data_IF_030072326301
#
_entry.id   IF_030072326301
#
_cell.length_a   1.000
_cell.length_b   1.000
_cell.length_c   1.000
_cell.angle_alpha   90.00
_cell.angle_beta   90.00
_cell.angle_gamma   90.00
#
_symmetry.space_group_name_H-M   'P 1'
#
loop_
_entity.id
_entity.type
_entity.pdbx_description
1 polymer ?
#
# COMPACT_ATOMS: atom_id res chain seq x y z
N UNK A 1 -18.48 -3.82 12.00
CA UNK A 1 -16.93 -3.51 12.26
C UNK A 1 -16.10 -4.89 11.21
N UNK A 2 -16.41 -5.52 10.69
CA UNK A 2 -15.40 -6.27 10.12
C UNK A 2 -15.83 -6.53 8.36
N UNK A 3 -17.10 -6.14 8.45
CA UNK A 3 -18.27 -5.70 6.81
C UNK A 3 -17.26 -4.10 6.41
N UNK A 4 -17.45 -3.20 7.55
CA UNK A 4 -16.73 -1.70 7.51
C UNK A 4 -15.50 -1.66 6.86
N UNK A 5 -14.49 -2.57 7.61
CA UNK A 5 -13.06 -2.84 7.59
C UNK A 5 -12.80 -3.50 6.11
N UNK A 6 -13.73 -4.38 5.27
CA UNK A 6 -13.67 -4.61 4.11
C UNK A 6 -14.06 -4.02 3.42
N UNK A 7 -14.97 -2.94 3.38
CA UNK A 7 -15.40 -2.00 2.36
C UNK A 7 -14.31 -0.69 2.47
N UNK A 8 -14.07 -0.14 3.14
CA UNK A 8 -12.92 0.70 3.08
C UNK A 8 -11.48 0.14 2.45
N UNK A 9 -11.29 -1.09 3.01
CA UNK A 9 -9.95 -1.71 2.18
C UNK A 9 -10.67 -1.45 0.38
N UNK A 10 -11.92 -1.91 -0.22
CA UNK A 10 -11.71 -2.19 -0.89
C UNK A 10 -12.17 -0.36 -1.55
N UNK A 11 -12.72 0.10 -1.45
CA UNK A 11 -12.72 1.58 -1.25
C UNK A 11 -11.11 2.55 -1.45
N UNK A 12 -10.21 2.03 -0.61
CA UNK A 12 -9.07 2.83 -1.01
C UNK A 12 -8.54 1.57 -2.07
N UNK A 13 -8.33 0.25 -2.51
CA UNK A 13 -8.16 0.24 -3.71
C UNK A 13 -8.59 0.63 -4.83
N UNK A 14 -10.13 0.73 -4.66
CA UNK A 14 -10.73 1.65 -6.22
C UNK A 14 -10.06 2.98 -6.44
N UNK A 15 -9.72 3.97 -5.36
CA UNK A 15 -9.08 5.07 -5.38
C UNK A 15 -7.77 4.94 -5.63
N UNK A 16 -6.63 3.78 -5.80
CA UNK A 16 -5.51 3.48 -5.87
C UNK A 16 -4.49 4.15 -4.89
N UNK A 17 -5.21 4.16 -4.28
CA UNK A 17 -4.40 4.73 -2.14
C UNK A 17 -3.51 3.83 -1.67
N UNK A 18 -2.07 3.71 -1.60
CA UNK A 18 -1.59 2.74 -0.75
C UNK A 18 -2.29 2.99 0.59
N UNK A 19 -2.37 1.94 1.39
CA UNK A 19 -2.31 2.26 3.18
C UNK A 19 -1.50 0.93 3.35
N UNK A 20 -2.20 0.52 4.72
CA UNK A 20 -1.80 -0.32 5.42
C UNK A 20 -2.46 -1.54 6.22
N UNK A 21 -2.52 -2.43 6.36
CA UNK A 21 -3.05 -3.39 6.94
C UNK A 21 -2.19 -3.55 8.65
N UNK A 22 -3.05 -3.40 9.89
CA UNK A 22 -2.26 -3.41 11.09
C UNK A 22 -2.85 -4.76 11.68
N UNK A 23 -2.87 -5.85 12.07
CA UNK A 23 -3.63 -6.89 12.90
C UNK A 23 -2.57 -6.97 14.43
N UNK A 24 -3.31 -6.67 15.35
CA UNK A 24 -2.52 -7.39 16.77
C UNK A 24 -2.30 -8.55 16.47
N UNK A 25 -1.54 -9.11 16.50
CA UNK A 25 -0.96 -10.85 16.65
C UNK A 25 -0.93 -11.39 18.13
N UNK A 26 -0.67 -10.44 18.95
CA UNK A 26 0.16 -11.07 20.71
C UNK A 26 -0.03 -9.87 21.20
N UNK A 27 -0.59 -10.04 22.59
CA UNK A 27 -0.31 -9.38 23.45
C UNK A 27 -0.02 -9.68 24.83
N UNK A 28 0.37 -8.92 25.84
CA UNK A 28 0.78 -9.49 27.17
C UNK A 28 0.07 -8.51 28.15
N UNK A 29 -1.01 -8.97 28.99
CA UNK A 29 -1.73 -7.31 29.91
C UNK A 29 -0.94 -7.06 30.88
N UNK A 30 -1.14 -5.60 31.38
CA UNK A 30 -2.18 -4.56 30.76
C UNK A 30 -1.93 -4.11 29.30
N UNK A 31 -2.71 -4.56 28.60
CA UNK A 31 -3.01 -3.65 27.30
C UNK A 31 -4.22 -3.66 26.63
N UNK A 32 -4.47 -2.17 26.26
CA UNK A 32 -5.99 -1.95 25.24
C UNK A 32 -6.18 -1.88 24.18
N UNK A 33 -5.34 -2.94 23.33
CA UNK A 33 -5.79 -3.86 22.23
C UNK A 33 -5.63 -5.50 22.65
N UNK A 34 -6.51 -5.73 21.55
CA UNK A 34 -6.84 -7.44 21.85
C UNK A 34 -6.05 -8.10 21.17
N UNK A 35 -5.61 -9.11 20.82
CA UNK A 35 -5.26 -9.91 19.80
C UNK A 35 -6.60 -10.11 19.07
N UNK A 36 -6.16 -10.24 17.70
CA UNK A 36 -7.67 -9.93 16.29
C UNK A 36 -8.17 -8.96 16.33
N UNK A 37 -7.41 -7.43 16.83
CA UNK A 37 -7.72 -6.38 16.91
C UNK A 37 -7.43 -5.93 15.44
N UNK A 38 -7.54 -5.14 14.52
CA UNK A 38 -7.42 -4.69 13.07
C UNK A 38 -7.52 -3.56 13.12
N UNK A 39 -6.65 -2.89 12.22
CA UNK A 39 -6.52 -1.58 11.47
C UNK A 39 -6.66 -0.88 10.58
N UNK A 40 -7.23 -0.47 9.58
CA UNK A 40 -6.13 0.64 8.18
C UNK A 40 -5.87 2.01 8.47
N UNK A 41 -4.67 2.18 7.74
CA UNK A 41 -3.42 2.69 8.12
C UNK A 41 -3.40 3.42 6.79
N UNK A 42 -4.16 4.84 6.35
CA UNK A 42 -4.12 5.59 5.23
C UNK A 42 -2.99 6.15 5.00
N UNK A 43 -2.22 6.38 4.02
CA UNK A 43 -1.20 7.60 3.66
C UNK A 43 -1.71 8.80 4.43
N UNK A 44 -2.59 9.27 4.84
CA UNK A 44 -2.51 10.75 5.73
C UNK A 44 -2.07 10.38 7.18
N UNK A 45 -1.92 9.19 7.26
CA UNK A 45 -1.65 8.63 9.15
C UNK A 45 -3.20 8.88 9.52
N UNK A 46 -4.36 8.73 8.95
CA UNK A 46 -5.75 8.16 9.74
C UNK A 46 -5.88 6.54 9.90
N UNK A 47 -6.29 6.83 11.06
CA UNK A 47 -6.31 5.12 11.57
C UNK A 47 -7.87 4.71 11.52
N UNK A 48 -8.95 3.35 10.52
CA UNK A 48 -9.78 3.12 10.97
C UNK A 48 -9.75 1.91 11.76
N UNK A 49 -10.29 1.87 12.17
CA UNK A 49 -10.68 0.54 13.70
C UNK A 49 -9.57 0.52 15.01
N UNK A 50 -9.53 -0.43 15.52
CA UNK A 50 -8.73 -0.26 16.84
C UNK A 50 -7.39 -0.83 16.61
N UNK A 51 -6.16 -0.93 17.26
CA UNK A 51 -5.34 -1.43 17.16
C UNK A 51 -4.81 -1.54 18.76
N UNK A 52 -5.21 -0.02 19.48
CA UNK A 52 -4.71 0.14 20.76
C UNK A 52 -4.62 1.83 21.33
N UNK A 53 -4.13 2.02 22.32
CA UNK A 53 -4.17 3.27 23.02
C UNK A 53 -3.32 4.23 22.34
N UNK A 54 -3.29 5.13 22.50
CA UNK A 54 -2.34 6.78 22.07
C UNK A 54 -1.26 6.25 21.26
N UNK A 55 -0.13 6.19 22.91
CA UNK A 55 1.53 5.46 22.35
C UNK A 55 1.31 4.61 21.33
N UNK A 56 0.40 3.69 21.04
CA UNK A 56 0.41 2.51 19.83
C UNK A 56 0.25 3.11 18.90
N UNK A 57 -0.44 3.82 18.65
CA UNK A 57 -1.17 4.41 17.46
C UNK A 57 -0.19 5.67 16.87
N UNK A 58 0.40 6.53 17.31
CA UNK A 58 1.50 7.77 17.04
C UNK A 58 3.15 6.53 16.76
N UNK A 59 3.64 5.09 17.29
CA UNK A 59 4.38 4.34 16.57
C UNK A 59 3.72 3.80 15.55
N UNK A 60 2.18 3.21 15.64
CA UNK A 60 2.09 2.40 14.32
C UNK A 60 2.10 3.29 12.73
N UNK A 61 1.69 4.43 12.70
CA UNK A 61 1.38 5.62 11.96
C UNK A 61 2.89 5.67 11.47
N UNK A 62 3.58 6.30 12.03
CA UNK A 62 5.21 6.59 11.48
C UNK A 62 5.92 4.99 11.26
N UNK A 63 5.45 3.50 11.55
CA UNK A 63 5.50 2.51 10.79
C UNK A 63 4.81 2.22 9.44
N UNK A 64 4.10 2.48 9.47
CA UNK A 64 2.96 2.35 8.24
C UNK A 64 3.16 3.19 7.24
N UNK A 65 3.39 4.78 7.24
CA UNK A 65 4.05 5.39 6.75
C UNK A 65 5.73 4.77 5.85
N UNK A 66 6.92 4.66 6.96
CA UNK A 66 7.80 3.54 6.00
C UNK A 66 7.46 2.07 5.26
N UNK A 67 6.48 1.87 6.17
CA UNK A 67 6.06 0.38 5.45
C UNK A 67 5.65 0.78 3.84
N UNK A 68 4.63 2.11 3.92
CA UNK A 68 4.50 2.39 2.25
C UNK A 68 5.44 2.75 1.62
N UNK A 69 6.41 3.49 2.09
CA UNK A 69 8.15 3.98 1.11
C UNK A 69 8.55 2.38 0.95
N UNK A 70 8.58 1.61 1.97
CA UNK A 70 9.62 0.47 1.38
C UNK A 70 8.89 -0.60 0.94
N UNK A 71 7.32 -1.05 0.83
CA UNK A 71 7.06 -1.75 0.49
C UNK A 71 7.01 -3.05 1.11
N UNK A 72 7.47 -3.03 2.52
CA UNK A 72 7.62 -4.64 3.15
C UNK A 72 6.75 -4.37 4.28
N UNK A 73 6.54 -5.41 4.60
CA UNK A 73 5.65 -6.05 5.71
C UNK A 73 6.75 -6.04 7.08
N UNK A 74 6.42 -5.65 8.33
CA UNK A 74 7.13 -5.88 9.93
C UNK A 74 6.24 -5.96 10.58
N UNK A 75 6.86 -6.84 11.41
CA UNK A 75 6.48 -6.56 12.70
C UNK A 75 6.78 -6.07 13.70
N UNK A 76 5.56 -4.94 14.40
CA UNK A 76 6.35 -3.88 15.39
C UNK A 76 5.70 -4.36 16.56
N UNK A 77 6.82 -4.58 17.72
CA UNK A 77 6.58 -4.46 19.33
C UNK A 77 6.65 -3.38 20.12
N UNK A 78 5.84 -3.45 20.88
CA UNK A 78 5.45 -2.31 21.48
C UNK A 78 5.14 -2.15 22.95
N UNK A 79 6.55 -2.38 23.73
CA UNK A 79 6.00 -2.67 25.78
C UNK A 79 7.30 -2.30 26.02
N UNK A 80 7.59 -2.61 27.90
CA UNK A 80 8.65 -1.97 28.97
C UNK A 80 9.56 -2.85 28.23
N UNK A 81 9.20 -4.13 28.23
CA UNK A 81 10.88 -5.20 28.56
C UNK A 81 11.39 -5.34 26.67
N UNK A 82 11.91 -4.35 26.34
CA UNK A 82 12.92 -4.24 24.86
C UNK A 82 13.64 -5.28 24.94
N UNK A 83 13.78 -6.31 24.31
CA UNK A 83 14.92 -7.41 24.24
C UNK A 83 16.31 -6.41 23.62
N UNK A 84 17.25 -7.08 24.01
CA UNK A 84 18.78 -6.65 23.53
C UNK A 84 18.81 -7.34 22.22
N UNK A 85 18.35 -8.39 21.89
CA UNK A 85 18.41 -8.94 20.66
C UNK A 85 17.63 -8.58 19.58
N UNK A 86 18.18 -7.63 19.01
CA UNK A 86 17.37 -7.37 17.60
C UNK A 86 17.05 -8.56 16.59
N UNK A 87 15.60 -8.69 16.39
CA UNK A 87 15.20 -9.90 15.81
C UNK A 87 15.17 -9.03 14.14
N UNK A 88 15.52 -9.88 13.22
CA UNK A 88 15.35 -9.47 12.14
C UNK A 88 13.84 -9.01 11.51
N UNK A 89 13.39 -8.13 10.87
CA UNK A 89 12.34 -7.17 10.52
C UNK A 89 11.52 -7.27 12.01
N UNK A 90 11.54 -7.45 13.10
CA UNK A 90 11.27 -7.06 14.17
C UNK A 90 11.39 -5.09 14.61
N UNK A 91 10.50 -4.26 14.64
CA UNK A 91 10.62 -2.99 15.20
C UNK A 91 10.12 -3.36 16.41
N UNK A 92 11.35 -2.83 17.26
CA UNK A 92 11.21 -2.81 18.70
C UNK A 92 10.96 -1.55 19.21
N UNK A 93 9.67 -1.12 20.15
CA UNK A 93 9.36 0.73 20.59
C UNK A 93 9.21 0.32 22.18
N UNK A 94 10.32 0.80 22.63
CA UNK A 94 9.30 1.12 24.35
C UNK A 94 8.33 1.81 24.63
N UNK A 95 6.90 1.71 25.26
CA UNK A 95 6.16 1.95 25.58
C UNK A 95 6.27 2.91 26.83
N UNK A 96 5.89 4.64 26.45
CA UNK A 96 6.13 5.61 27.04
C UNK A 96 5.11 5.67 28.46
N UNK A 97 3.91 5.11 28.38
CA UNK A 97 2.99 5.19 28.68
C UNK A 97 2.61 4.49 30.43
N UNK A 98 1.85 4.65 30.77
CA UNK A 98 1.78 3.71 32.52
C UNK A 98 1.56 2.12 32.41
N UNK A 99 0.84 1.82 30.74
CA UNK A 99 0.54 0.25 30.72
C UNK A 99 1.70 -0.21 30.70
N UNK A 100 1.75 -1.55 31.42
CA UNK A 100 3.05 -2.31 31.52
C UNK A 100 3.03 -3.41 30.63
N UNK A 101 1.65 -3.60 29.80
CA UNK A 101 1.97 -4.47 28.84
C UNK A 101 2.49 -4.60 27.41
N UNK A 102 2.61 -5.30 27.05
CA UNK A 102 3.35 -5.96 25.39
C UNK A 102 2.13 -5.85 24.25
N UNK A 103 2.38 -5.41 23.48
CA UNK A 103 1.40 -5.65 22.18
C UNK A 103 2.50 -5.62 20.80
N UNK A 104 2.17 -6.95 19.72
CA UNK A 104 2.87 -6.99 18.83
C UNK A 104 1.59 -7.10 17.71
N UNK A 105 2.49 -5.73 17.09
CA UNK A 105 1.17 -5.41 15.35
C UNK A 105 2.23 -5.88 14.81
N UNK A 106 1.78 -6.97 13.55
CA UNK A 106 2.10 -6.96 12.16
C UNK A 106 1.17 -5.71 11.54
N UNK A 107 2.40 -5.69 10.55
CA UNK A 107 2.02 -4.13 9.52
C UNK A 107 2.24 -4.86 7.75
N UNK A 108 0.89 -4.83 7.37
CA UNK A 108 1.18 -5.14 5.87
C UNK A 108 0.34 -3.93 5.02
N UNK A 109 1.66 -3.58 3.89
CA UNK A 109 1.45 -2.49 3.23
C UNK A 109 0.62 -2.80 1.81
N UNK A 110 -0.22 -2.28 1.66
CA UNK A 110 -1.05 -2.82 0.59
C UNK A 110 -1.17 -1.57 -0.57
N UNK A 111 -0.37 -2.14 -1.90
CA UNK A 111 0.56 -0.69 -2.33
C UNK A 111 -0.59 -1.41 -3.59
N UNK A 112 -1.03 0.19 -4.52
CA UNK A 112 -1.46 -0.06 -5.62
C UNK A 112 -0.57 -0.49 -6.79
N UNK A 113 -1.33 -1.50 -7.82
CA UNK A 113 -0.57 -2.03 -8.74
C UNK A 113 0.57 -0.83 -9.45
N UNK A 114 1.42 -0.90 -9.72
CA UNK A 114 2.17 -0.29 -10.77
C UNK A 114 1.68 0.11 -12.19
N UNK A 115 1.83 1.42 -12.35
CA UNK A 115 1.05 1.73 -13.65
C UNK A 115 1.73 2.22 -14.63
N UNK A 116 1.91 1.51 -15.96
CA UNK A 116 2.92 1.98 -16.53
C UNK A 116 2.27 2.69 -17.63
N UNK A 117 2.72 4.18 -18.61
CA UNK A 117 1.75 4.53 -19.53
C UNK A 117 2.78 4.97 -20.64
N UNK A 118 2.25 4.09 -22.06
CA UNK A 118 2.76 3.74 -23.28
C UNK A 118 2.48 5.30 -24.33
N UNK A 119 3.19 6.25 -24.30
CA UNK A 119 2.60 6.64 -25.40
C UNK A 119 3.47 6.23 -27.04
N UNK A 120 2.53 6.03 -28.21
CA UNK A 120 2.69 6.39 -28.98
C UNK A 120 2.29 4.96 -29.24
N UNK A 121 2.46 4.24 -31.13
CA UNK A 121 2.08 3.19 -31.86
C UNK A 121 3.01 2.18 -32.51
N UNK A 122 4.59 2.46 -32.45
CA UNK A 122 5.43 2.34 -32.81
C UNK A 122 5.51 0.52 -32.39
N UNK A 123 6.42 -0.13 -33.52
CA UNK A 123 6.41 -1.66 -32.84
C UNK A 123 7.00 -1.92 -31.05
N UNK A 124 8.02 -0.99 -30.97
CA UNK A 124 8.32 -0.88 -29.74
C UNK A 124 7.18 -0.57 -28.77
N UNK A 125 6.55 0.54 -28.98
CA UNK A 125 5.18 0.71 -28.16
C UNK A 125 4.29 -0.43 -27.55
N UNK A 126 4.00 -1.30 -28.80
CA UNK A 126 3.60 -2.31 -28.56
C UNK A 126 3.66 -3.09 -28.18
N UNK A 127 5.56 -3.74 -28.25
CA UNK A 127 5.62 -4.53 -27.13
C UNK A 127 5.89 -4.13 -25.91
N UNK A 128 6.16 -2.68 -25.30
CA UNK A 128 6.05 -2.61 -24.28
C UNK A 128 4.95 -2.83 -23.54
N UNK A 129 3.75 -2.87 -23.68
CA UNK A 129 2.38 -3.00 -23.28
C UNK A 129 2.03 -4.12 -23.14
N UNK A 130 3.06 -5.15 -24.19
CA UNK A 130 1.94 -6.51 -24.10
C UNK A 130 3.43 -7.29 -22.69
N UNK A 131 4.27 -6.27 -22.34
CA UNK A 131 5.41 -6.67 -21.65
C UNK A 131 5.25 -6.30 -20.14
N UNK A 132 4.73 -4.79 -20.50
CA UNK A 132 4.20 -4.08 -19.02
C UNK A 132 2.97 -5.21 -18.46
N UNK A 133 2.10 -5.66 -19.10
CA UNK A 133 0.94 -6.84 -18.91
C UNK A 133 1.59 -7.95 -18.06
N UNK A 134 2.47 -7.94 -18.38
CA UNK A 134 3.02 -9.46 -18.25
C UNK A 134 4.01 -9.56 -17.11
N UNK A 135 4.23 -8.40 -16.78
CA UNK A 135 5.21 -7.94 -15.88
C UNK A 135 4.37 -7.08 -14.33
N UNK A 136 2.55 -7.48 -14.90
CA UNK A 136 1.79 -7.24 -13.56
C UNK A 136 1.57 -5.74 -13.38
N UNK A 137 2.18 -4.80 -14.37
CA UNK A 137 1.54 -3.59 -14.50
C UNK A 137 0.32 -3.71 -14.63
N UNK A 138 -0.66 -2.46 -14.51
CA UNK A 138 -1.64 -1.75 -15.31
C UNK A 138 -1.12 -1.03 -16.64
N UNK A 139 -1.55 -1.28 -17.36
CA UNK A 139 -0.94 -0.44 -18.59
C UNK A 139 -1.88 0.15 -19.28
N UNK A 140 -1.58 1.79 -19.51
CA UNK A 140 -2.64 2.55 -20.93
C UNK A 140 -1.55 2.69 -21.82
N UNK A 141 -2.44 2.86 -22.63
CA UNK A 141 -2.16 3.11 -23.85
C UNK A 141 -2.30 4.71 -24.38
N UNK A 142 -1.55 5.16 -24.57
CA UNK A 142 -2.15 6.68 -25.41
C UNK A 142 -1.28 7.06 -27.13
N UNK A 143 -1.86 6.62 -27.97
CA UNK A 143 -1.91 6.68 -29.29
C UNK A 143 -3.09 7.38 -30.28
N UNK A 144 -2.42 8.25 -30.47
CA UNK A 144 -3.75 9.11 -31.69
C UNK A 144 -3.81 7.91 -32.97
N UNK A 145 -5.58 8.42 -32.94
CA UNK A 145 -5.79 7.37 -34.17
C UNK A 145 -5.68 5.37 -34.25
N UNK A 146 -5.30 5.10 -33.04
CA UNK A 146 -4.81 4.05 -32.66
C UNK A 146 -5.96 2.97 -32.34
N UNK A 147 -6.30 1.99 -33.11
CA UNK A 147 -7.70 0.88 -33.20
C UNK A 147 -6.95 0.25 -31.79
N UNK A 148 -8.44 -0.39 -31.90
CA UNK A 148 -8.57 -1.27 -30.05
C UNK A 148 -7.33 -2.74 -30.54
N UNK A 149 -7.19 -2.92 -32.03
CA UNK A 149 -6.54 -4.06 -31.91
C UNK A 149 -4.80 -4.04 -32.19
N UNK A 150 -4.66 -2.48 -32.32
CA UNK A 150 -3.18 -2.09 -32.25
C UNK A 150 -2.49 -2.22 -31.24
N UNK A 151 -3.12 -3.04 -30.11
CA UNK A 151 -2.42 -3.17 -28.88
C UNK A 151 -3.01 -4.66 -28.01
N UNK A 152 -1.81 -5.39 -27.88
CA UNK A 152 -2.53 -6.62 -27.05
C UNK A 152 -2.59 -6.31 -25.67
N UNK A 153 -4.35 -5.94 -25.76
CA UNK A 153 -5.12 -6.02 -24.52
C UNK A 153 -4.85 -4.80 -23.07
N UNK A 154 -3.85 -3.56 -23.61
CA UNK A 154 -3.96 -2.64 -22.55
C UNK A 154 -5.36 -2.89 -21.53
N UNK A 155 -5.09 -1.94 -20.58
CA UNK A 155 -6.11 -1.75 -19.44
C UNK A 155 -6.92 -0.71 -19.93
N UNK A 156 -6.12 0.25 -20.60
CA UNK A 156 -6.83 1.56 -20.78
C UNK A 156 -6.64 2.15 -22.71
N UNK A 157 -7.02 2.40 -23.11
CA UNK A 157 -6.79 3.09 -24.65
C UNK A 157 -6.74 4.56 -24.15
N UNK A 158 -5.94 5.39 -24.65
CA UNK A 158 -6.39 6.53 -24.89
C UNK A 158 -5.90 6.97 -26.42
N UNK A 159 -7.07 7.38 -27.36
CA UNK A 159 -6.95 7.51 -28.55
C UNK A 159 -6.27 9.02 -29.14
N UNK A 160 -6.78 9.79 -28.36
CA UNK A 160 -5.98 11.28 -28.13
C UNK A 160 -5.16 11.55 -27.42
N UNK A 161 -3.62 12.67 -27.53
CA UNK A 161 -3.20 12.69 -26.61
C UNK A 161 -3.48 13.65 -25.88
N UNK A 162 -4.55 13.96 -25.02
CA UNK A 162 -5.19 14.00 -24.29
C UNK A 162 -4.48 13.71 -22.72
N UNK A 163 -2.91 14.11 -22.11
CA UNK A 163 -3.06 13.93 -21.04
C UNK A 163 -3.50 14.22 -19.61
N UNK A 164 -4.30 15.02 -19.96
CA UNK A 164 -5.78 14.98 -18.48
C UNK A 164 -5.94 13.95 -18.32
N UNK A 165 -6.65 13.14 -19.28
CA UNK A 165 -7.12 11.68 -19.18
C UNK A 165 -6.29 10.73 -18.43
N UNK A 166 -5.10 10.77 -18.36
CA UNK A 166 -3.99 10.01 -17.77
C UNK A 166 -3.58 10.06 -16.14
N UNK A 167 -4.42 9.42 -15.39
CA UNK A 167 -4.27 9.26 -13.96
C UNK A 167 -3.17 8.66 -14.03
N UNK A 168 -2.09 9.32 -13.32
CA UNK A 168 -1.03 9.24 -12.95
C UNK A 168 -0.72 9.49 -11.21
N UNK A 169 -0.22 8.35 -10.83
CA UNK A 169 0.12 8.52 -9.14
C UNK A 169 1.82 8.33 -8.91
N UNK A 170 2.07 7.98 -8.04
CA UNK A 170 3.79 7.75 -7.50
C UNK A 170 3.97 6.66 -7.67
N UNK A 171 3.40 5.31 -8.25
CA UNK A 171 4.25 4.70 -8.53
C UNK A 171 3.83 4.48 -10.55
N UNK A 172 3.56 5.44 -10.58
CA UNK A 172 3.32 5.59 -12.40
C UNK A 172 4.46 5.80 -12.90
N UNK A 173 5.25 5.16 -13.82
CA UNK A 173 6.04 5.34 -15.43
C UNK A 173 5.61 5.58 -16.61
N UNK A 174 5.86 6.80 -16.98
CA UNK A 174 5.78 6.91 -18.49
C UNK A 174 6.88 6.81 -19.40
N UNK A 175 6.80 6.27 -20.59
CA UNK A 175 7.36 5.94 -21.50
C UNK A 175 6.88 6.48 -23.03
N UNK A 176 7.94 7.41 -23.91
CA UNK A 176 7.24 8.04 -25.19
C UNK A 176 8.08 6.94 -25.95
N UNK A 177 7.55 6.05 -26.69
CA UNK A 177 7.82 5.34 -27.92
C UNK A 177 7.24 5.93 -29.26
N UNK A 178 7.72 6.90 -29.71
CA UNK A 178 7.23 7.43 -30.83
C UNK A 178 8.25 7.26 -32.03
#
# INVERSE_FOLDING_TARGET
MFEEFINTCQELRKKREPFVLALVVRREAPSSGKTGDKAIINKYGEIIGWVGGGCVKSILIKEAEDAIKTGKPRLVRIGRGISKTQQEGVMEYKMTCQSEGTVEVFIEPVLPQPHLVVMGKTAIARSLVKFGKLAGYRVTAVASEARIDTFEKPDELITRYNLEQVQTGPASFIVVAT
#
